data_IF_718545001002
#
_entry.id   IF_718545001002
#
_cell.length_a   1.000
_cell.length_b   1.000
_cell.length_c   1.000
_cell.angle_alpha   90.00
_cell.angle_beta   90.00
_cell.angle_gamma   90.00
#
_symmetry.space_group_name_H-M   'P 1'
#
loop_
_entity.id
_entity.type
_entity.pdbx_description
1 polymer ?
#
# COMPACT_ATOMS: atom_id res chain seq x y z
N UNK A 1 -6.15 -16.29 -9.93
CA UNK A 1 -4.76 -15.63 -9.86
C UNK A 1 -3.52 -15.80 -8.41
N UNK A 2 -2.70 -16.86 -8.13
CA UNK A 2 -1.74 -17.11 -7.69
C UNK A 2 -0.55 -15.62 -7.25
N UNK A 3 0.29 -15.68 -6.24
CA UNK A 3 1.16 -15.26 -6.05
C UNK A 3 1.89 -15.28 -7.51
N UNK A 4 2.62 -16.52 -7.72
CA UNK A 4 3.63 -16.87 -8.61
C UNK A 4 3.33 -15.99 -10.26
N UNK A 5 1.95 -16.26 -10.47
CA UNK A 5 1.20 -15.74 -11.60
C UNK A 5 1.36 -14.03 -11.44
N UNK A 6 0.92 -13.40 -10.44
CA UNK A 6 1.23 -12.07 -10.35
C UNK A 6 3.11 -11.89 -11.09
N UNK A 7 3.67 -12.67 -10.17
CA UNK A 7 5.18 -12.01 -10.22
C UNK A 7 5.58 -12.43 -11.79
N UNK A 8 5.17 -14.08 -12.21
CA UNK A 8 5.21 -14.03 -13.64
C UNK A 8 4.89 -13.10 -14.78
N UNK A 9 3.45 -12.28 -14.42
CA UNK A 9 2.91 -11.05 -15.21
C UNK A 9 4.02 -9.74 -14.95
N UNK A 10 4.74 -9.58 -13.71
CA UNK A 10 5.77 -8.63 -13.92
C UNK A 10 5.51 -7.66 -12.27
N UNK A 11 5.21 -8.56 -11.42
CA UNK A 11 4.61 -7.66 -9.76
C UNK A 11 5.90 -7.59 -9.44
N UNK A 12 6.57 -6.90 -8.69
CA UNK A 12 7.81 -7.04 -7.83
C UNK A 12 7.48 -8.61 -6.63
N UNK A 13 8.59 -9.58 -6.75
CA UNK A 13 8.11 -10.41 -5.75
C UNK A 13 8.43 -10.03 -4.23
N UNK A 14 7.56 -10.62 -3.22
CA UNK A 14 7.80 -10.01 -1.64
C UNK A 14 8.60 -11.30 -1.03
N UNK A 15 9.19 -10.56 -0.16
CA UNK A 15 10.21 -11.33 0.90
C UNK A 15 9.38 -12.48 1.10
N UNK A 16 10.06 -13.45 2.27
CA UNK A 16 9.13 -14.92 2.28
C UNK A 16 8.03 -14.29 3.74
N UNK A 17 6.81 -14.68 3.44
CA UNK A 17 5.94 -14.51 4.69
C UNK A 17 5.51 -13.06 4.38
N UNK A 18 5.53 -12.90 3.11
CA UNK A 18 4.26 -11.88 2.75
C UNK A 18 3.87 -12.28 1.40
N UNK A 19 2.91 -11.60 1.04
CA UNK A 19 1.90 -11.50 -0.09
C UNK A 19 1.09 -10.29 -0.56
N UNK A 20 0.51 -11.04 -1.55
CA UNK A 20 -0.34 -9.71 -2.32
C UNK A 20 -1.50 -10.31 -1.96
N UNK A 21 -2.54 -9.32 -1.43
CA UNK A 21 -4.43 -9.94 -1.63
C UNK A 21 -4.78 -8.77 -2.65
N UNK A 22 -5.01 -8.84 -3.76
CA UNK A 22 -6.52 -8.33 -4.57
C UNK A 22 -7.76 -8.37 -4.04
N UNK A 23 -8.28 -7.39 -3.75
CA UNK A 23 -10.25 -7.75 -3.14
C UNK A 23 -10.66 -6.57 -4.33
N UNK A 24 -12.11 -6.99 -4.14
CA UNK A 24 -12.86 -5.67 -4.41
C UNK A 24 -13.10 -4.69 -2.87
N UNK A 25 -13.59 -3.69 -2.90
CA UNK A 25 -14.00 -2.88 -2.32
C UNK A 25 -15.55 -2.53 -2.36
N UNK A 26 -15.87 -1.81 -1.49
CA UNK A 26 -17.74 -1.73 -1.53
C UNK A 26 -17.74 -0.95 -2.67
N UNK A 27 -17.38 -0.49 -3.72
CA UNK A 27 -17.60 0.87 -4.42
C UNK A 27 -17.18 0.24 -5.87
N UNK A 28 -17.27 -0.82 -5.94
CA UNK A 28 -16.85 -1.74 -7.73
C UNK A 28 -15.44 -1.44 -7.88
N UNK A 29 -14.36 -0.91 -6.91
CA UNK A 29 -12.98 -0.89 -7.40
C UNK A 29 -12.05 -2.29 -6.62
N UNK A 30 -11.35 -2.09 -7.56
CA UNK A 30 -10.19 -3.31 -7.04
C UNK A 30 -9.45 -2.20 -5.81
N UNK A 31 -8.67 -3.29 -5.03
CA UNK A 31 -7.66 -3.03 -4.19
C UNK A 31 -6.68 -3.91 -3.92
N UNK A 32 -5.34 -3.75 -4.22
CA UNK A 32 -4.13 -4.65 -4.09
C UNK A 32 -3.36 -4.53 -2.41
N UNK A 33 -3.17 -4.83 -1.71
CA UNK A 33 -2.86 -4.98 -0.14
C UNK A 33 -1.40 -5.86 -0.08
N UNK A 34 -0.47 -5.38 0.43
CA UNK A 34 0.69 -5.91 0.32
C UNK A 34 0.24 -6.31 2.44
N UNK A 35 0.63 -7.73 2.73
CA UNK A 35 -0.14 -8.52 3.70
C UNK A 35 0.95 -9.25 4.59
N UNK A 36 1.91 -9.38 5.90
CA UNK A 36 2.34 -10.17 6.78
C UNK A 36 1.18 -11.33 7.09
N UNK A 37 1.87 -12.38 6.88
CA UNK A 37 1.47 -13.56 7.08
C UNK A 37 2.02 -13.34 8.61
N UNK A 38 1.12 -14.02 9.40
CA UNK A 38 1.34 -13.87 11.49
C UNK A 38 1.64 -15.52 12.07
N UNK A 39 0.80 -16.52 10.96
CA UNK A 39 0.66 -17.37 11.17
C UNK A 39 -0.27 -18.63 10.36
N UNK A 40 -0.90 -19.45 11.12
CA UNK A 40 -1.73 -20.46 9.53
C UNK A 40 -2.98 -19.31 8.85
N UNK A 41 -3.62 -18.77 9.84
CA UNK A 41 -5.04 -18.16 9.64
C UNK A 41 -4.46 -16.42 9.83
N UNK A 42 -3.89 -15.67 10.47
CA UNK A 42 -3.81 -14.50 10.46
C UNK A 42 -2.67 -13.37 9.31
N UNK A 43 -3.61 -12.50 8.99
CA UNK A 43 -2.21 -11.97 8.79
C UNK A 43 -2.52 -10.30 8.51
N UNK A 44 -1.40 -9.05 8.90
CA UNK A 44 -1.62 -8.20 9.01
C UNK A 44 -1.56 -7.21 7.49
N UNK A 45 -2.36 -6.37 7.86
CA UNK A 45 -2.16 -5.24 6.51
C UNK A 45 -0.49 -4.45 6.68
N UNK A 46 -0.34 -4.29 5.45
CA UNK A 46 1.32 -3.63 5.73
C UNK A 46 1.08 -2.49 4.69
N UNK A 47 0.73 -2.69 3.18
CA UNK A 47 0.09 -1.14 2.76
C UNK A 47 -0.70 -1.85 1.89
N UNK A 48 -1.83 -0.92 1.29
CA UNK A 48 -2.52 -1.11 0.12
C UNK A 48 -2.92 0.29 -0.60
N UNK A 49 -3.23 0.18 -2.09
CA UNK A 49 -3.06 0.96 -2.88
C UNK A 49 -4.38 0.61 -3.68
N UNK A 50 -5.38 1.41 -4.71
CA UNK A 50 -6.12 1.05 -5.41
C UNK A 50 -5.70 1.11 -7.01
N UNK A 51 -6.18 -0.51 -7.63
CA UNK A 51 -5.78 -0.54 -9.02
C UNK A 51 -6.75 0.42 -10.18
N UNK A 52 -5.68 1.19 -10.29
CA UNK A 52 -6.59 2.42 -11.12
C UNK A 52 -6.69 1.94 -12.52
N UNK A 53 -7.65 1.81 -13.17
CA UNK A 53 -7.73 0.76 -14.39
C UNK A 53 -8.29 2.26 -15.80
N UNK A 54 -7.44 2.04 -16.13
CA UNK A 54 -7.64 2.58 -18.09
C UNK A 54 -8.06 1.85 -18.87
N UNK A 55 -9.22 2.50 -19.18
CA UNK A 55 -10.47 1.46 -20.57
C UNK A 55 -9.16 1.27 -21.90
N UNK A 56 -8.42 1.94 -22.09
CA UNK A 56 -7.14 1.37 -22.81
C UNK A 56 -5.83 0.52 -22.56
N UNK A 57 -6.06 0.02 -21.20
CA UNK A 57 -4.67 -0.60 -21.01
C UNK A 57 -5.80 -1.78 -20.29
N UNK A 58 -5.11 -2.84 -20.52
CA UNK A 58 -5.73 -4.38 -20.29
C UNK A 58 -5.73 -4.45 -18.52
N UNK A 59 -7.01 -5.38 -17.99
CA UNK A 59 -7.06 -5.46 -16.32
C UNK A 59 -5.84 -5.75 -15.26
N UNK A 60 -5.05 -7.18 -16.16
CA UNK A 60 -3.90 -7.13 -15.86
C UNK A 60 -2.84 -6.55 -15.81
N UNK A 61 -2.23 -5.93 -16.83
CA UNK A 61 -1.51 -4.61 -16.38
C UNK A 61 -1.36 -3.99 -15.21
N UNK A 62 -2.96 -3.03 -15.42
CA UNK A 62 -3.13 -2.15 -14.57
C UNK A 62 -3.36 -2.99 -13.07
N UNK A 63 -3.43 -4.22 -12.77
CA UNK A 63 -3.48 -5.06 -11.56
C UNK A 63 -1.75 -4.59 -10.71
N UNK A 64 -0.97 -5.05 -12.13
CA UNK A 64 0.59 -5.32 -11.73
C UNK A 64 1.03 -3.42 -11.37
N UNK A 65 0.61 -2.62 -12.19
CA UNK A 65 0.82 -1.63 -11.57
C UNK A 65 0.75 -1.32 -10.68
N UNK A 66 -0.47 -1.65 -9.94
CA UNK A 66 -1.13 -1.54 -8.76
C UNK A 66 -0.33 -2.03 -7.36
N UNK A 67 0.67 -3.22 -7.53
CA UNK A 67 1.44 -4.21 -7.31
C UNK A 67 2.92 -3.68 -6.57
N UNK A 68 3.21 -3.03 -8.14
CA UNK A 68 4.27 -2.10 -8.02
C UNK A 68 4.58 -0.72 -7.14
N UNK A 69 3.44 0.06 -7.36
CA UNK A 69 2.65 1.10 -6.64
C UNK A 69 2.99 0.99 -4.89
N UNK A 70 2.10 -0.15 -4.84
CA UNK A 70 2.45 -1.08 -3.27
C UNK A 70 3.46 -1.36 -3.11
N UNK A 71 4.48 -1.80 -3.78
CA UNK A 71 5.56 -2.35 -3.41
C UNK A 71 6.90 -0.79 -3.10
N UNK A 72 6.50 -0.01 -3.86
CA UNK A 72 7.62 1.24 -4.01
C UNK A 72 6.82 1.94 -2.45
N UNK A 73 5.59 1.97 -2.10
CA UNK A 73 5.18 2.57 -1.15
C UNK A 73 5.80 1.80 0.12
N UNK A 74 5.31 0.79 0.08
CA UNK A 74 6.11 0.20 1.28
C UNK A 74 7.72 -0.11 1.53
N UNK A 75 8.18 0.06 0.47
CA UNK A 75 9.76 0.66 0.70
C UNK A 75 10.23 1.93 1.06
N UNK A 76 9.37 2.95 0.57
CA UNK A 76 9.36 3.92 0.93
C UNK A 76 8.80 4.50 2.20
N UNK A 77 8.09 3.91 2.76
CA UNK A 77 7.19 4.20 4.15
C UNK A 77 8.10 3.99 5.26
N UNK A 78 9.46 3.85 5.47
CA UNK A 78 10.60 3.81 6.16
C UNK A 78 10.87 5.27 6.45
N UNK A 79 11.08 6.15 5.41
CA UNK A 79 11.56 7.20 5.11
C UNK A 79 10.03 7.94 5.39
N UNK A 80 9.30 8.08 4.73
CA UNK A 80 7.84 9.15 4.95
C UNK A 80 7.64 9.34 6.42
N UNK A 81 7.64 7.79 7.42
CA UNK A 81 7.50 7.89 8.80
C UNK A 81 8.54 8.42 9.45
N UNK A 82 9.77 8.52 8.97
CA UNK A 82 10.63 9.34 9.78
C UNK A 82 10.61 10.67 9.34
N UNK A 83 9.92 11.07 8.09
CA UNK A 83 10.00 12.75 7.26
C UNK A 83 8.49 12.70 8.38
N UNK A 84 7.75 11.84 8.53
CA UNK A 84 6.20 12.57 9.23
C UNK A 84 6.73 12.72 10.60
N UNK A 85 7.64 12.00 11.35
CA UNK A 85 8.09 11.66 12.89
C UNK A 85 8.72 13.47 13.16
N UNK A 86 9.79 13.98 12.41
CA UNK A 86 10.20 14.68 12.07
C UNK A 86 9.22 16.38 12.07
N UNK A 87 8.24 15.77 11.50
CA UNK A 87 7.28 17.40 11.36
C UNK A 87 6.76 17.65 12.72
N UNK A 88 6.39 16.19 13.59
CA UNK A 88 5.57 16.58 14.67
C UNK A 88 6.14 17.43 15.73
N UNK A 89 7.36 18.38 15.63
CA UNK A 89 7.74 19.23 16.26
C UNK A 89 6.54 20.44 16.42
N UNK A 90 6.26 20.88 15.10
CA UNK A 90 5.14 21.69 14.39
C UNK A 90 3.97 21.50 14.16
N UNK A 91 3.40 20.61 15.28
CA UNK A 91 1.94 20.34 15.77
C UNK A 91 1.96 20.96 16.95
N UNK A 92 0.75 21.61 16.41
CA UNK A 92 0.25 23.01 16.88
C UNK A 92 -0.44 24.22 16.81
N UNK A 93 -0.91 25.17 17.54
CA UNK A 93 -1.30 26.05 17.07
C UNK A 93 -0.62 27.20 17.19
N UNK A 94 -0.37 27.71 15.74
CA UNK A 94 0.81 28.86 15.81
C UNK A 94 0.34 30.10 15.92
N UNK A 95 -0.97 30.05 16.69
CA UNK A 95 -1.49 31.59 16.61
C UNK A 95 -0.74 32.33 17.77
N UNK A 96 -0.11 33.59 17.26
CA UNK A 96 0.83 34.90 18.23
C UNK A 96 0.36 34.92 19.19
N UNK A 97 -1.32 35.06 19.30
CA UNK A 97 -2.19 35.38 20.53
C UNK A 97 -2.39 34.20 21.72
N UNK A 98 -1.79 32.37 21.45
CA UNK A 98 -1.83 31.92 22.72
C UNK A 98 -3.14 31.13 22.30
N UNK A 99 -3.10 30.32 21.88
CA UNK A 99 -4.01 29.23 21.77
C UNK A 99 -4.51 28.42 23.49
N UNK A 100 -5.37 28.55 24.23
CA UNK A 100 -5.63 28.01 25.19
C UNK A 100 -5.83 26.53 25.54
N UNK A 101 -4.75 26.10 26.33
CA UNK A 101 -4.86 24.61 26.96
C UNK A 101 -6.23 24.39 27.74
#
# INVERSE_FOLDING_TARGET
>A
MSMAELVAAGAPELPEGYFYRIRETSISNLMVEIRQQKGRWRSTLVTDTYVIHKPDVPAGESVVRACERAFETWQGAAAERAAYRSSLPFLGDHDPRGGRR
#
